data_IF_011392736221
#
_entry.id   IF_011392736221
#
_cell.length_a   1.000
_cell.length_b   1.000
_cell.length_c   1.000
_cell.angle_alpha   90.00
_cell.angle_beta   90.00
_cell.angle_gamma   90.00
#
_symmetry.space_group_name_H-M   'P 1'
#
loop_
_entity.id
_entity.type
_entity.pdbx_description
1 polymer ?
#
# COMPACT_ATOMS: atom_id res chain seq x y z
N UNK A 1 -6.54 19.64 -42.69
CA UNK A 1 -5.77 20.17 -44.00
C UNK A 1 -4.39 20.03 -43.46
N UNK A 2 -3.89 21.23 -42.57
CA UNK A 2 -2.35 21.07 -42.22
C UNK A 2 -1.48 20.36 -41.46
N UNK A 3 -2.59 19.60 -40.87
CA UNK A 3 -1.48 18.31 -40.06
C UNK A 3 -1.80 17.36 -41.54
N UNK A 4 -2.72 17.31 -42.34
CA UNK A 4 -2.07 16.15 -43.62
C UNK A 4 -1.26 16.56 -44.42
N UNK A 5 -0.68 17.90 -44.51
CA UNK A 5 0.17 18.10 -45.21
C UNK A 5 1.19 18.30 -44.58
N UNK A 6 1.25 18.48 -43.00
CA UNK A 6 2.88 18.59 -42.27
C UNK A 6 3.28 19.76 -42.48
N UNK A 7 2.80 20.76 -42.86
CA UNK A 7 3.04 22.23 -43.17
C UNK A 7 3.23 22.65 -41.20
N UNK A 8 3.74 22.48 -40.13
CA UNK A 8 4.17 23.11 -38.76
C UNK A 8 4.10 24.18 -39.30
N UNK A 9 5.12 24.97 -39.88
CA UNK A 9 5.29 26.69 -40.17
C UNK A 9 3.90 27.00 -40.48
N UNK A 10 2.68 26.83 -41.16
CA UNK A 10 1.47 27.07 -41.08
C UNK A 10 0.77 27.05 -40.35
N UNK A 11 0.74 25.93 -39.52
CA UNK A 11 0.36 25.69 -38.26
C UNK A 11 0.41 27.22 -37.32
N UNK A 12 1.76 27.44 -36.91
CA UNK A 12 2.53 27.90 -36.08
C UNK A 12 1.87 29.82 -36.68
N UNK A 13 1.88 29.67 -37.79
CA UNK A 13 1.19 31.33 -37.83
C UNK A 13 -0.38 31.69 -37.81
N UNK A 14 -1.03 30.22 -38.17
CA UNK A 14 -2.34 29.98 -37.57
C UNK A 14 -2.62 29.82 -36.24
N UNK A 15 -1.70 29.77 -35.38
CA UNK A 15 -1.61 29.69 -33.58
C UNK A 15 -1.53 31.09 -33.28
N UNK A 16 -0.71 31.65 -34.09
CA UNK A 16 -0.25 33.25 -33.66
C UNK A 16 -1.11 34.29 -34.31
N UNK A 17 -1.80 34.02 -35.49
CA UNK A 17 -3.23 34.72 -36.14
C UNK A 17 -4.29 34.95 -35.42
N UNK A 18 -4.69 33.58 -34.60
CA UNK A 18 -5.66 33.45 -34.11
C UNK A 18 -5.61 32.90 -32.52
N UNK A 19 -4.75 33.67 -31.83
CA UNK A 19 -4.29 33.93 -30.44
C UNK A 19 -5.22 33.95 -29.76
N UNK A 20 -6.24 35.16 -30.02
CA UNK A 20 -7.05 35.98 -29.60
C UNK A 20 -8.81 35.28 -29.20
N UNK A 21 -8.67 34.03 -30.43
CA UNK A 21 -9.98 33.10 -30.24
C UNK A 21 -9.84 31.55 -29.67
N UNK A 22 -8.33 31.90 -28.92
CA UNK A 22 -8.60 30.53 -28.72
C UNK A 22 -8.54 29.27 -29.36
N UNK A 23 -7.21 29.60 -30.41
CA UNK A 23 -7.56 28.54 -31.16
C UNK A 23 -6.59 27.63 -31.07
N UNK A 24 -5.58 27.53 -30.24
CA UNK A 24 -4.43 26.21 -29.45
C UNK A 24 -5.33 25.15 -28.39
N UNK A 25 -6.88 25.64 -28.24
CA UNK A 25 -7.17 24.79 -27.16
C UNK A 25 -8.23 23.71 -28.06
N UNK A 26 -8.73 24.49 -29.41
CA UNK A 26 -9.48 23.60 -30.34
C UNK A 26 -8.41 22.64 -30.74
N UNK A 27 -6.99 23.10 -31.57
CA UNK A 27 -5.96 22.26 -31.68
C UNK A 27 -5.52 21.05 -30.60
N UNK A 28 -5.51 21.11 -29.42
CA UNK A 28 -5.44 21.08 -28.31
C UNK A 28 -6.37 19.50 -28.22
N UNK A 29 -7.48 19.95 -28.18
CA UNK A 29 -8.82 19.11 -27.93
C UNK A 29 -8.65 18.12 -29.27
N UNK A 30 -8.29 18.83 -30.58
CA UNK A 30 -7.97 17.49 -31.48
C UNK A 30 -7.20 16.78 -31.25
N UNK A 31 -5.81 17.01 -31.18
CA UNK A 31 -4.87 16.32 -30.69
C UNK A 31 -5.56 15.28 -29.54
N UNK A 32 -6.51 15.43 -28.69
CA UNK A 32 -6.65 14.62 -27.86
C UNK A 32 -7.90 13.30 -28.54
N UNK A 33 -8.26 14.38 -29.29
CA UNK A 33 -9.67 13.33 -29.74
C UNK A 33 -8.74 12.34 -30.90
N UNK A 34 -7.70 13.23 -31.46
CA UNK A 34 -7.47 11.73 -32.31
C UNK A 34 -5.63 11.03 -32.07
N UNK A 35 -5.58 11.28 -30.70
CA UNK A 35 -4.77 10.32 -29.79
C UNK A 35 -2.95 10.57 -30.02
N UNK A 36 -3.01 11.82 -30.96
CA UNK A 36 -1.78 12.18 -31.04
C UNK A 36 -1.14 12.90 -30.02
N UNK A 37 -0.84 12.06 -28.76
CA UNK A 37 -0.43 12.98 -27.05
C UNK A 37 1.29 13.38 -27.60
N UNK A 38 2.03 12.65 -28.03
CA UNK A 38 3.13 12.57 -28.40
C UNK A 38 3.64 14.57 -29.03
N UNK A 39 2.67 14.79 -30.09
CA UNK A 39 2.91 16.11 -30.91
C UNK A 39 2.04 17.31 -30.12
N UNK A 40 1.48 16.64 -29.35
CA UNK A 40 0.57 17.53 -27.99
C UNK A 40 2.06 18.11 -26.75
N UNK A 41 2.68 16.93 -26.70
CA UNK A 41 3.83 17.52 -25.40
C UNK A 41 4.82 18.05 -26.38
N UNK A 42 5.29 17.51 -27.83
CA UNK A 42 6.48 18.38 -28.76
C UNK A 42 5.88 20.06 -28.77
N UNK A 43 5.04 20.63 -28.38
CA UNK A 43 4.81 22.06 -28.57
C UNK A 43 5.83 22.86 -28.23
N UNK A 44 6.56 24.23 -28.67
CA UNK A 44 7.08 24.93 -28.91
C UNK A 44 6.68 25.63 -27.87
N UNK A 45 8.11 26.39 -27.18
CA UNK A 45 8.43 27.06 -25.56
C UNK A 45 7.18 28.48 -25.39
N UNK A 46 6.80 28.99 -26.83
CA UNK A 46 5.77 30.37 -26.39
C UNK A 46 4.59 30.01 -26.53
N UNK A 47 4.12 28.09 -26.72
CA UNK A 47 2.64 27.84 -26.56
C UNK A 47 2.88 26.70 -25.13
N UNK A 48 3.80 26.84 -24.58
CA UNK A 48 3.46 25.93 -22.93
C UNK A 48 2.83 26.64 -22.06
N UNK A 49 2.37 28.23 -21.99
CA UNK A 49 1.62 29.03 -21.00
C UNK A 49 0.38 28.36 -21.48
N UNK A 50 -0.32 28.78 -22.57
CA UNK A 50 -1.42 27.98 -23.27
C UNK A 50 -1.85 26.19 -22.99
N UNK A 51 -0.53 25.81 -23.25
CA UNK A 51 -0.71 24.26 -23.17
C UNK A 51 -0.81 24.28 -21.43
N UNK A 52 -0.40 25.04 -20.43
CA UNK A 52 -0.67 24.42 -19.49
C UNK A 52 -1.94 24.75 -18.32
N UNK A 53 -2.70 26.26 -19.52
CA UNK A 53 -4.04 26.44 -19.44
C UNK A 53 -4.77 25.48 -19.46
N UNK A 54 -4.66 24.82 -20.83
CA UNK A 54 -4.98 23.51 -21.45
C UNK A 54 -5.18 22.35 -20.45
N UNK A 55 -3.93 22.00 -19.96
CA UNK A 55 -3.96 20.65 -18.84
C UNK A 55 -4.34 20.97 -17.52
N UNK A 56 -4.97 21.95 -17.33
CA UNK A 56 -5.45 22.33 -15.82
C UNK A 56 -6.64 21.53 -15.99
N UNK A 57 -7.44 21.65 -17.02
CA UNK A 57 -8.53 20.72 -17.48
C UNK A 57 -8.50 19.20 -17.14
N UNK A 58 -7.09 18.73 -17.84
CA UNK A 58 -6.70 17.60 -18.14
C UNK A 58 -5.56 17.16 -17.15
N UNK A 59 -5.61 17.12 -15.71
CA UNK A 59 -4.68 16.88 -14.68
C UNK A 59 -4.10 15.53 -14.70
N UNK A 60 -3.92 14.49 -15.50
CA UNK A 60 -3.84 13.53 -15.26
C UNK A 60 -2.18 13.39 -16.74
N UNK A 61 -2.34 14.16 -17.47
CA UNK A 61 -1.57 14.59 -18.50
C UNK A 61 -0.25 15.51 -18.07
N UNK A 62 -0.64 16.64 -16.91
CA UNK A 62 -0.04 18.33 -16.60
C UNK A 62 1.86 17.46 -16.14
N UNK A 63 1.61 16.32 -15.49
CA UNK A 63 3.17 16.05 -15.16
C UNK A 63 3.70 15.78 -16.38
N UNK A 64 3.56 15.71 -17.53
CA UNK A 64 4.32 15.31 -18.84
C UNK A 64 4.69 16.44 -19.24
N UNK A 65 3.98 17.55 -18.73
CA UNK A 65 4.55 19.23 -19.36
C UNK A 65 5.31 19.63 -18.78
N UNK A 66 5.03 19.17 -17.08
CA UNK A 66 5.89 20.10 -15.84
C UNK A 66 7.53 19.48 -16.18
N UNK A 67 7.51 18.10 -16.68
CA UNK A 67 8.41 17.69 -16.47
C UNK A 67 9.47 18.12 -18.14
N UNK A 68 8.59 18.40 -18.87
CA UNK A 68 9.43 19.08 -20.15
C UNK A 68 9.83 20.48 -19.97
N UNK A 69 8.98 20.96 -19.11
CA UNK A 69 9.09 22.21 -18.75
C UNK A 69 10.25 22.88 -17.11
N UNK A 70 10.99 21.50 -16.77
CA UNK A 70 11.75 20.83 -16.06
C UNK A 70 11.05 21.76 -14.29
N UNK A 71 9.71 21.85 -14.66
CA UNK A 71 9.23 22.32 -13.09
C UNK A 71 8.52 20.42 -12.76
N UNK A 72 10.15 20.17 -12.11
CA UNK A 72 9.70 18.55 -11.21
C UNK A 72 9.08 18.82 -9.79
N UNK A 73 8.82 20.15 -9.30
CA UNK A 73 8.12 20.16 -7.69
C UNK A 73 6.55 19.86 -8.29
N UNK A 74 6.57 20.47 -9.55
CA UNK A 74 4.68 20.62 -9.99
C UNK A 74 4.36 19.22 -10.81
N UNK A 75 5.37 18.65 -11.25
CA UNK A 75 5.37 17.43 -11.68
C UNK A 75 5.01 16.18 -10.82
N UNK A 76 5.72 16.50 -9.51
CA UNK A 76 5.58 15.43 -8.09
C UNK A 76 4.30 15.53 -7.96
N UNK A 77 3.88 16.82 -7.36
CA UNK A 77 2.57 16.49 -7.22
C UNK A 77 1.35 16.63 -7.68
N UNK A 78 1.25 16.50 -9.21
CA UNK A 78 0.62 15.94 -9.75
C UNK A 78 0.52 14.33 -10.02
N UNK A 79 2.23 13.83 -9.82
CA UNK A 79 1.97 12.38 -9.78
C UNK A 79 1.38 11.82 -8.44
N UNK A 80 1.99 12.44 -7.10
CA UNK A 80 1.44 12.09 -6.18
C UNK A 80 0.29 12.19 -6.07
N UNK A 81 -0.78 13.40 -6.26
CA UNK A 81 -2.18 13.37 -6.28
C UNK A 81 -2.87 12.25 -7.19
N UNK A 82 -2.61 12.21 -8.44
CA UNK A 82 -2.66 10.44 -9.18
C UNK A 82 -2.47 9.62 -8.60
N UNK A 83 -1.41 9.22 -7.65
CA UNK A 83 -1.20 7.68 -7.09
C UNK A 83 -2.03 7.99 -6.02
N UNK A 84 -2.50 8.60 -4.84
CA UNK A 84 -3.72 8.73 -4.09
C UNK A 84 -5.13 8.78 -4.54
N UNK A 85 -5.41 8.95 -6.29
CA UNK A 85 -6.61 9.06 -6.46
C UNK A 85 -6.80 7.43 -7.03
N UNK A 86 -5.78 6.84 -7.48
CA UNK A 86 -5.77 5.30 -8.28
C UNK A 86 -5.78 4.04 -7.05
N UNK A 87 -6.84 3.98 -7.01
CA UNK A 87 -7.12 2.71 -6.67
C UNK A 87 -7.76 1.54 -7.37
N UNK A 88 -7.73 1.43 -8.90
CA UNK A 88 -8.25 0.82 -9.43
C UNK A 88 -6.95 -0.64 -10.11
N UNK A 89 -5.49 0.22 -10.33
CA UNK A 89 -4.74 -0.86 -10.33
C UNK A 89 -3.54 -0.42 -9.59
N UNK A 90 -3.28 -1.62 -8.57
CA UNK A 90 -2.33 -1.53 -7.72
C UNK A 90 -0.73 -1.51 -8.62
N UNK A 91 -0.03 -1.79 -9.64
CA UNK A 91 1.11 -1.81 -10.41
C UNK A 91 1.01 -0.14 -10.91
N UNK A 92 -0.31 0.50 -11.54
CA UNK A 92 0.01 1.88 -11.50
C UNK A 92 -0.20 2.78 -10.64
N UNK A 93 -0.20 2.93 -8.89
CA UNK A 93 -0.37 3.16 -8.13
C UNK A 93 1.37 3.28 -7.53
N UNK A 94 2.19 1.96 -8.09
CA UNK A 94 3.33 2.00 -7.17
C UNK A 94 4.14 2.86 -8.77
N UNK A 95 4.10 2.68 -9.92
CA UNK A 95 4.66 3.39 -10.82
C UNK A 95 4.52 4.60 -10.49
N UNK A 96 3.02 5.44 -10.49
CA UNK A 96 3.09 6.65 -10.22
C UNK A 96 3.94 7.25 -9.18
N UNK A 97 4.00 6.63 -7.75
CA UNK A 97 4.82 6.66 -6.72
C UNK A 97 6.61 7.06 -7.31
N UNK A 98 6.57 5.80 -7.86
CA UNK A 98 8.01 5.84 -7.89
C UNK A 98 8.45 6.68 -9.05
N UNK A 99 7.99 7.27 -10.00
CA UNK A 99 7.65 8.44 -10.67
C UNK A 99 7.89 9.11 -9.97
N UNK A 100 6.78 9.86 -9.14
CA UNK A 100 6.46 10.87 -7.83
C UNK A 100 7.97 11.38 -7.05
N UNK A 101 8.76 9.84 -6.88
CA UNK A 101 10.01 10.23 -5.84
C UNK A 101 11.19 10.19 -6.81
N UNK A 102 11.27 9.93 -8.21
CA UNK A 102 12.47 10.05 -9.24
C UNK A 102 11.89 11.68 -8.96
N UNK A 103 10.83 11.98 -9.72
CA UNK A 103 11.00 13.38 -9.86
C UNK A 103 11.29 14.88 -8.37
N UNK A 104 10.91 13.84 -7.45
CA UNK A 104 10.98 14.59 -6.46
C UNK A 104 12.69 14.87 -5.90
N UNK A 105 13.25 13.89 -6.00
CA UNK A 105 14.89 13.58 -5.97
C UNK A 105 15.56 14.63 -7.28
N UNK A 106 14.93 14.72 -8.17
CA UNK A 106 15.49 15.38 -9.28
C UNK A 106 15.66 17.14 -9.34
N UNK A 107 14.69 17.35 -8.20
CA UNK A 107 14.00 18.97 -8.12
C UNK A 107 15.34 19.44 -7.33
N UNK A 108 15.10 20.62 -7.28
CA UNK A 108 16.18 22.19 -6.58
C UNK A 108 16.05 21.81 -5.12
N UNK A 109 15.20 20.98 -4.82
CA UNK A 109 14.72 21.10 -3.22
C UNK A 109 15.82 21.52 -1.73
N UNK A 110 15.65 21.92 -1.16
CA UNK A 110 16.19 21.68 0.15
C UNK A 110 16.35 20.70 0.63
N UNK A 111 17.64 19.86 0.70
CA UNK A 111 17.81 19.03 1.40
C UNK A 111 16.89 18.47 3.02
N UNK A 112 16.38 19.52 3.36
CA UNK A 112 15.25 19.13 4.75
C UNK A 112 13.71 19.24 4.01
N UNK A 113 13.35 19.75 3.10
CA UNK A 113 12.36 19.53 2.49
C UNK A 113 12.03 18.50 2.23
N UNK A 114 13.30 18.36 1.13
CA UNK A 114 13.37 17.10 0.53
C UNK A 114 13.05 16.11 1.42
N UNK A 115 13.87 15.54 2.80
CA UNK A 115 13.83 14.92 3.15
C UNK A 115 12.18 14.37 3.68
N UNK A 116 11.59 15.49 4.19
CA UNK A 116 10.56 14.92 4.77
C UNK A 116 9.20 14.39 3.47
N UNK A 117 9.46 15.29 2.53
CA UNK A 117 8.32 14.59 1.27
C UNK A 117 8.87 13.05 1.02
N UNK A 118 9.79 12.86 1.07
CA UNK A 118 10.84 11.84 0.54
C UNK A 118 10.09 10.74 1.69
N UNK A 119 10.06 10.84 2.95
CA UNK A 119 9.54 10.31 4.38
C UNK A 119 8.33 9.70 3.95
N UNK A 120 7.18 11.10 3.37
CA UNK A 120 5.74 10.84 3.29
C UNK A 120 5.39 9.47 2.42
N UNK A 121 6.59 9.66 0.85
CA UNK A 121 6.60 8.70 -0.17
C UNK A 121 7.06 7.12 0.22
N UNK A 122 7.94 7.27 1.31
CA UNK A 122 8.60 5.70 1.56
C UNK A 122 7.51 5.06 2.26
N UNK A 123 7.00 5.59 3.58
CA UNK A 123 5.72 5.38 4.17
C UNK A 123 4.70 4.88 3.71
N UNK A 124 4.18 5.37 2.20
CA UNK A 124 3.36 5.34 1.03
C UNK A 124 4.05 3.85 0.15
N UNK A 125 4.84 3.86 0.33
CA UNK A 125 5.19 2.44 -0.29
C UNK A 125 5.56 1.45 0.22
N UNK A 126 5.91 1.73 1.88
CA UNK A 126 6.27 0.82 2.74
C UNK A 126 4.34 -0.24 2.97
N UNK A 127 3.30 0.54 2.92
CA UNK A 127 1.72 0.00 3.20
C UNK A 127 1.69 -0.46 1.62
N UNK A 128 2.10 -0.09 0.69
CA UNK A 128 2.24 -0.98 -0.81
C UNK A 128 3.10 -2.31 -0.61
N UNK A 129 3.89 -2.30 -0.19
CA UNK A 129 4.91 -3.10 0.21
C UNK A 129 4.02 -4.88 0.87
N UNK A 130 3.07 -4.41 1.94
CA UNK A 130 2.31 -5.57 2.42
C UNK A 130 1.81 -6.39 1.30
N UNK A 131 0.95 -5.42 0.36
CA UNK A 131 0.17 -6.15 -1.02
C UNK A 131 1.31 -6.46 -2.13
N UNK A 132 2.56 -5.78 -1.99
CA UNK A 132 3.04 -6.69 -3.02
C UNK A 132 3.65 -8.03 -2.70
N UNK A 133 4.20 -8.63 -1.19
CA UNK A 133 4.88 -9.48 -0.65
C UNK A 133 3.24 -10.76 -0.03
N UNK A 134 2.60 -10.29 -0.95
CA UNK A 134 1.22 -11.50 -0.80
C UNK A 134 1.58 -12.71 -1.62
N UNK A 135 1.42 -14.02 -0.73
CA UNK A 135 1.93 -15.06 -1.34
C UNK A 135 1.35 -15.52 -2.95
N UNK A 136 1.99 -15.82 -3.64
CA UNK A 136 1.70 -15.97 -4.93
C UNK A 136 0.70 -17.45 -5.15
N UNK A 137 0.77 -18.11 -4.12
CA UNK A 137 -0.01 -19.16 -3.91
C UNK A 137 -1.44 -18.91 -3.46
N UNK A 138 -1.60 -17.81 -2.61
CA UNK A 138 -2.88 -17.40 -2.23
C UNK A 138 -3.37 -16.79 -3.42
N UNK A 139 -2.74 -15.82 -4.29
CA UNK A 139 -3.33 -14.88 -5.33
C UNK A 139 -3.71 -16.22 -6.26
N UNK A 140 -3.23 -17.01 -6.72
CA UNK A 140 -3.60 -18.61 -7.75
C UNK A 140 -4.98 -19.00 -7.24
N UNK A 141 -4.97 -19.38 -5.43
CA UNK A 141 -6.18 -20.11 -5.16
C UNK A 141 -7.70 -19.13 -4.64
N UNK A 142 -7.19 -18.22 -4.85
CA UNK A 142 -8.06 -16.78 -4.51
C UNK A 142 -8.94 -15.86 -6.50
N UNK A 143 -7.89 -16.92 -7.70
CA UNK A 143 -7.22 -16.64 -8.96
C UNK A 143 -7.61 -15.15 -9.09
N UNK A 144 -6.75 -14.44 -8.55
CA UNK A 144 -6.47 -12.76 -8.96
C UNK A 144 -4.88 -12.64 -9.51
N UNK A 145 -4.97 -11.90 -10.39
CA UNK A 145 -4.08 -11.59 -11.30
C UNK A 145 -3.05 -10.55 -10.52
N UNK A 146 -1.66 -10.54 -10.40
CA UNK A 146 -1.35 -9.52 -9.50
C UNK A 146 -1.21 -7.84 -10.23
N UNK A 147 -1.48 -8.09 -12.03
CA UNK A 147 -1.12 -7.03 -12.67
C UNK A 147 -2.49 -6.25 -12.49
N UNK A 148 -3.64 -6.87 -12.49
CA UNK A 148 -4.87 -5.88 -12.68
C UNK A 148 -5.29 -6.20 -11.25
N UNK A 149 -5.19 -6.56 -10.20
CA UNK A 149 -5.41 -6.22 -9.08
C UNK A 149 -5.62 -5.14 -8.71
N UNK A 150 -7.40 -4.49 -7.93
CA UNK A 150 -7.00 -3.03 -7.34
C UNK A 150 -5.92 -2.91 -6.30
N UNK A 151 -5.93 -1.69 -5.49
CA UNK A 151 -5.34 -1.31 -4.72
C UNK A 151 -6.14 -1.84 -3.31
N UNK A 152 -5.92 -2.54 -2.06
CA UNK A 152 -6.32 -3.08 -1.62
C UNK A 152 -6.05 -2.15 -0.55
N UNK A 153 -7.43 -2.00 0.84
CA UNK A 153 -7.29 -1.57 1.83
C UNK A 153 -6.43 -2.55 3.54
N UNK A 154 -6.29 -1.44 3.73
CA UNK A 154 -5.59 -2.70 5.28
C UNK A 154 -6.10 -3.82 5.83
N UNK A 155 -7.61 -3.08 5.94
CA UNK A 155 -8.44 -4.22 6.24
C UNK A 155 -8.50 -5.69 5.57
N UNK A 156 -8.48 -5.29 4.29
CA UNK A 156 -8.89 -6.22 2.76
C UNK A 156 -6.96 -7.12 3.56
N UNK A 157 -6.36 -6.75 3.50
CA UNK A 157 -4.95 -7.25 3.22
C UNK A 157 -4.85 -7.96 4.85
N UNK A 158 -4.84 -7.47 5.96
CA UNK A 158 -5.26 -8.46 7.02
C UNK A 158 -6.19 -9.56 6.58
N UNK A 159 -7.37 -9.52 6.37
CA UNK A 159 -8.13 -10.58 5.85
C UNK A 159 -7.78 -11.54 4.81
N UNK A 160 -6.78 -11.07 3.81
CA UNK A 160 -6.27 -11.94 3.39
C UNK A 160 -4.76 -13.02 3.34
N UNK A 161 -3.79 -11.83 4.59
CA UNK A 161 -2.86 -13.21 5.46
C UNK A 161 -3.45 -14.03 6.66
N UNK A 162 -4.29 -13.65 6.94
CA UNK A 162 -5.25 -14.85 7.97
C UNK A 162 -6.08 -15.46 7.24
N UNK A 163 -6.27 -15.47 6.19
CA UNK A 163 -7.20 -16.37 5.66
C UNK A 163 -7.11 -17.63 5.69
N UNK A 164 -7.74 -19.10 6.05
CA UNK A 164 -7.88 -20.24 5.51
C UNK A 164 -6.87 -20.88 4.52
N UNK A 165 -7.05 -20.03 3.48
CA UNK A 165 -6.78 -20.48 2.11
C UNK A 165 -5.25 -19.92 2.21
N UNK A 166 -4.64 -19.59 2.91
CA UNK A 166 -3.07 -19.32 3.35
C UNK A 166 -2.36 -20.72 3.87
N UNK A 167 -2.42 -21.21 3.60
CA UNK A 167 -2.07 -22.72 3.83
C UNK A 167 -0.65 -23.02 4.89
N UNK A 168 0.38 -21.80 4.04
CA UNK A 168 1.19 -21.73 4.37
C UNK A 168 1.53 -20.89 5.23
N UNK A 169 0.64 -19.95 5.87
CA UNK A 169 0.97 -18.72 6.87
C UNK A 169 2.28 -19.27 7.42
N UNK A 170 3.28 -17.99 7.93
CA UNK A 170 4.13 -17.95 8.94
C UNK A 170 4.10 -17.02 9.33
N UNK A 171 5.02 -16.90 10.42
CA UNK A 171 4.89 -15.86 11.67
C UNK A 171 5.24 -14.47 10.65
N UNK A 172 6.03 -14.54 9.99
CA UNK A 172 5.62 -13.11 9.05
C UNK A 172 4.92 -12.69 8.62
N UNK A 173 3.60 -13.57 8.12
CA UNK A 173 2.24 -13.16 7.32
C UNK A 173 1.46 -12.21 8.54
N UNK A 174 1.60 -13.10 9.62
CA UNK A 174 1.18 -12.40 10.85
C UNK A 174 1.17 -11.40 11.24
N UNK A 175 2.41 -11.59 11.48
CA UNK A 175 3.69 -10.07 11.68
C UNK A 175 3.14 -8.82 11.38
N UNK A 176 2.95 -8.92 9.31
CA UNK A 176 2.80 -8.35 8.52
C UNK A 176 0.94 -7.48 8.91
N UNK A 177 0.10 -8.74 8.71
CA UNK A 177 -1.03 -8.17 9.55
C UNK A 177 -1.28 -7.20 10.71
N UNK A 178 -0.67 -7.47 11.56
CA UNK A 178 -0.16 -6.82 12.86
C UNK A 178 0.13 -5.15 12.48
N UNK A 179 1.18 -4.96 11.85
CA UNK A 179 1.97 -4.10 11.19
C UNK A 179 0.57 -3.09 10.44
N UNK A 180 -0.20 -3.59 9.36
CA UNK A 180 -1.06 -3.55 8.75
C UNK A 180 -2.80 -2.83 9.89
N UNK A 181 -2.26 -3.27 11.04
CA UNK A 181 -3.32 -2.43 12.03
C UNK A 181 -2.94 -0.82 12.43
N UNK A 182 -1.74 -0.60 12.01
CA UNK A 182 -1.44 0.71 12.10
C UNK A 182 -2.09 1.90 10.75
N UNK A 183 -2.59 1.17 9.82
CA UNK A 183 -3.00 1.54 8.60
C UNK A 183 -4.48 1.59 8.52
N UNK A 184 -5.25 1.38 9.38
CA UNK A 184 -6.57 1.13 9.63
C UNK A 184 -6.67 2.37 10.39
N UNK A 185 -7.84 3.36 9.71
CA UNK A 185 -8.09 4.80 10.28
C UNK A 185 -8.88 4.41 11.38
N UNK A 186 -8.67 5.39 12.17
CA UNK A 186 -9.72 6.03 13.25
C UNK A 186 -11.21 5.71 12.87
N UNK A 187 -11.22 6.72 11.96
CA UNK A 187 -12.69 6.44 11.13
C UNK A 187 -13.50 5.18 10.31
N UNK A 188 -12.30 4.37 10.17
CA UNK A 188 -13.18 2.88 9.87
C UNK A 188 -13.96 2.43 11.07
N UNK A 189 -15.07 1.77 10.55
CA UNK A 189 -15.90 1.20 11.42
C UNK A 189 -15.74 -0.11 12.05
N UNK A 190 -14.22 -0.48 12.14
CA UNK A 190 -13.82 -1.55 12.69
C UNK A 190 -13.10 -1.49 13.79
N UNK A 191 -13.19 -2.59 14.60
CA UNK A 191 -12.61 -2.07 15.66
C UNK A 191 -11.25 -3.21 15.67
N UNK A 192 -10.12 -2.31 16.09
CA UNK A 192 -9.26 -2.47 15.98
C UNK A 192 -8.46 -3.57 16.89
N UNK A 193 -8.94 -3.69 18.43
CA UNK A 193 -8.85 -4.46 19.15
C UNK A 193 -9.53 -5.95 18.94
N UNK A 194 -11.08 -5.97 17.79
CA UNK A 194 -11.28 -7.36 17.34
C UNK A 194 -10.47 -8.12 16.54
N UNK A 195 -10.16 -6.48 15.33
CA UNK A 195 -9.13 -7.34 14.65
C UNK A 195 -7.68 -8.51 15.22
N UNK A 196 -7.26 -7.47 15.74
CA UNK A 196 -5.98 -7.76 16.61
C UNK A 196 -6.22 -9.50 17.55
N UNK A 197 -7.53 -9.32 18.08
CA UNK A 197 -8.06 -10.74 18.62
C UNK A 197 -8.10 -11.72 17.82
N UNK A 198 -8.68 -11.06 16.02
CA UNK A 198 -8.67 -12.46 15.30
C UNK A 198 -7.66 -12.66 14.63
N UNK A 199 -6.61 -11.83 14.50
CA UNK A 199 -5.19 -12.63 14.28
C UNK A 199 -4.74 -13.11 15.14
N UNK A 200 -4.77 -12.83 16.00
CA UNK A 200 -4.15 -13.49 17.09
C UNK A 200 -4.75 -15.20 17.55
N UNK A 201 -6.15 -15.04 17.22
CA UNK A 201 -7.17 -16.51 17.41
C UNK A 201 -6.56 -17.33 16.08
N UNK A 202 -6.53 -16.78 15.06
CA UNK A 202 -6.18 -17.86 13.72
C UNK A 202 -4.52 -17.97 13.72
N UNK A 203 -3.66 -17.06 14.45
CA UNK A 203 -2.21 -17.68 14.48
C UNK A 203 -2.72 -19.49 15.68
N UNK A 204 -3.15 -18.77 16.68
CA UNK A 204 -2.77 -20.01 17.85
C UNK A 204 -3.84 -21.28 17.22
N UNK A 205 -4.65 -21.38 16.38
CA UNK A 205 -5.71 -22.04 15.79
C UNK A 205 -4.43 -22.70 14.45
N UNK A 206 -3.37 -22.26 13.42
CA UNK A 206 -2.65 -22.76 13.16
C UNK A 206 -1.80 -23.98 13.62
N UNK A 207 -1.48 -23.57 14.83
CA UNK A 207 -0.29 -23.99 15.32
C UNK A 207 -1.06 -25.55 16.38
N UNK A 208 -0.08 -26.81 16.13
CA UNK A 208 -0.60 -27.50 16.40
C UNK A 208 -0.37 -28.02 17.97
N UNK A 209 -1.67 -28.16 19.10
CA UNK A 209 -1.85 -28.31 20.43
C UNK A 209 -1.67 -29.30 20.88
N UNK A 210 -1.63 -30.41 19.97
CA UNK A 210 -2.01 -31.53 20.18
C UNK A 210 -1.01 -32.97 20.74
N UNK A 211 0.10 -32.48 20.13
CA UNK A 211 1.15 -33.30 20.31
C UNK A 211 2.16 -33.24 21.90
N UNK A 212 2.05 -32.20 22.89
CA UNK A 212 2.17 -32.28 23.93
C UNK A 212 1.81 -33.35 25.18
N UNK A 213 2.52 -34.81 24.80
CA UNK A 213 2.43 -35.64 25.16
C UNK A 213 2.44 -35.76 27.02
N UNK A 214 1.99 -34.55 27.72
CA UNK A 214 2.05 -34.35 29.20
C UNK A 214 2.92 -34.66 29.75
N UNK A 215 4.38 -34.35 29.56
CA UNK A 215 5.19 -34.53 29.63
C UNK A 215 6.62 -33.55 29.49
N UNK A 216 6.07 -32.88 28.01
CA UNK A 216 7.02 -31.62 27.82
C UNK A 216 6.53 -30.42 28.99
N UNK A 217 7.96 -29.15 29.15
CA UNK A 217 7.80 -28.22 29.34
C UNK A 217 6.84 -27.21 28.74
N UNK A 218 5.89 -26.84 29.77
CA UNK A 218 5.00 -25.97 28.29
C UNK A 218 5.65 -24.56 27.54
N UNK A 219 6.87 -24.68 27.94
CA UNK A 219 7.29 -23.42 26.61
C UNK A 219 8.17 -24.27 26.03
N UNK A 220 8.52 -25.15 25.91
CA UNK A 220 9.16 -25.82 25.47
C UNK A 220 8.32 -26.66 24.17
N UNK A 221 7.18 -27.01 24.67
CA UNK A 221 6.68 -26.99 23.65
C UNK A 221 5.54 -26.01 22.91
N UNK A 222 5.86 -24.81 22.82
CA UNK A 222 5.23 -23.75 22.57
C UNK A 222 6.29 -23.28 21.41
N UNK A 223 7.86 -23.96 22.16
CA UNK A 223 8.63 -22.57 21.41
C UNK A 223 8.71 -22.21 19.83
N UNK A 224 8.15 -23.47 19.03
CA UNK A 224 8.06 -23.70 17.40
C UNK A 224 6.98 -22.88 17.33
N UNK A 225 5.73 -22.65 18.03
CA UNK A 225 4.80 -22.13 17.38
C UNK A 225 4.83 -20.78 16.59
N UNK A 226 3.94 -20.51 16.13
CA UNK A 226 4.24 -19.29 15.42
C UNK A 226 3.33 -18.47 16.20
N UNK A 227 2.47 -18.14 17.32
CA UNK A 227 1.96 -17.57 18.28
C UNK A 227 3.27 -16.93 19.49
N UNK A 228 4.34 -17.96 19.48
CA UNK A 228 5.69 -17.44 20.22
C UNK A 228 6.49 -16.79 19.47
N UNK A 229 6.35 -17.25 18.03
CA UNK A 229 7.90 -17.05 17.38
C UNK A 229 7.14 -15.04 16.87
N UNK A 230 5.83 -14.88 16.84
CA UNK A 230 5.43 -13.64 16.76
C UNK A 230 5.62 -12.61 18.36
N UNK A 231 5.80 -13.47 19.06
CA UNK A 231 5.74 -12.32 20.73
C UNK A 231 7.35 -12.38 20.58
N UNK A 232 8.14 -13.14 20.46
CA UNK A 232 9.79 -12.81 19.93
C UNK A 232 9.74 -12.12 18.97
N UNK A 233 9.20 -11.67 18.01
CA UNK A 233 9.57 -10.82 16.79
C UNK A 233 8.92 -9.50 17.65
N UNK A 234 7.99 -9.24 18.15
CA UNK A 234 7.02 -8.03 19.03
C UNK A 234 8.31 -7.53 19.65
N UNK A 235 8.79 -8.27 20.73
CA UNK A 235 9.89 -8.20 21.88
C UNK A 235 11.07 -7.24 21.08
N UNK A 236 11.48 -8.45 19.96
CA UNK A 236 12.97 -7.61 19.12
C UNK A 236 12.67 -6.05 18.92
N UNK A 237 11.55 -5.92 18.40
CA UNK A 237 10.92 -4.55 18.24
C UNK A 237 10.67 -3.67 19.14
N UNK A 238 10.95 -3.83 19.99
CA UNK A 238 10.77 -2.92 21.54
C UNK A 238 9.21 -2.78 21.59
N UNK A 239 8.49 -3.28 21.43
CA UNK A 239 7.13 -3.17 21.44
C UNK A 239 6.47 -3.36 23.12
N UNK A 240 6.07 -3.09 23.75
CA UNK A 240 5.57 -3.53 25.01
C UNK A 240 4.67 -4.52 24.52
N UNK A 241 4.40 -5.73 25.56
CA UNK A 241 3.21 -6.92 24.89
C UNK A 241 2.69 -6.79 26.01
N UNK A 242 2.92 -5.87 27.12
CA UNK A 242 2.07 -5.48 27.59
C UNK A 242 0.33 -4.99 27.72
N UNK A 243 1.16 -3.56 27.28
CA UNK A 243 0.36 -2.74 25.88
C UNK A 243 -0.83 -3.51 24.19
N UNK A 244 0.11 -4.26 24.14
CA UNK A 244 -0.05 -4.23 22.85
C UNK A 244 -1.06 -6.12 22.76
N UNK A 245 -0.48 -6.86 23.79
CA UNK A 245 -1.60 -8.22 23.70
C UNK A 245 -2.95 -8.16 24.08
N UNK A 246 -3.52 -8.56 23.46
CA UNK A 246 -4.97 -8.35 23.56
C UNK A 246 -5.21 -9.30 25.19
N UNK A 247 -6.37 -9.50 25.97
CA UNK A 247 -6.54 -10.36 27.25
C UNK A 247 -6.51 -11.62 26.96
N UNK A 248 -5.81 -12.46 27.46
CA UNK A 248 -6.18 -13.81 27.41
C UNK A 248 -7.67 -14.47 27.59
N UNK A 249 -8.86 -13.54 27.94
CA UNK A 249 -10.30 -13.85 28.28
C UNK A 249 -10.83 -13.81 27.32
N UNK A 250 -10.28 -12.31 26.16
CA UNK A 250 -10.69 -12.28 25.37
C UNK A 250 -10.70 -12.90 24.07
N UNK A 251 -9.17 -13.67 23.64
CA UNK A 251 -8.73 -14.49 22.95
C UNK A 251 -9.58 -16.38 23.31
N UNK A 252 -9.44 -16.00 24.61
CA UNK A 252 -10.27 -17.57 24.78
C UNK A 252 -11.90 -17.41 24.38
N UNK A 253 -12.25 -16.43 24.70
CA UNK A 253 -13.59 -16.36 24.31
C UNK A 253 -14.17 -16.05 22.70
N UNK A 254 -12.84 -16.27 21.73
CA UNK A 254 -13.39 -16.00 20.28
C UNK A 254 -14.30 -17.40 20.18
N UNK A 255 -15.34 -17.65 19.17
CA UNK A 255 -16.03 -18.74 19.10
C UNK A 255 -14.76 -20.03 17.86
N UNK A 256 -14.06 -19.16 16.66
CA UNK A 256 -12.99 -20.05 16.35
C UNK A 256 -12.45 -20.64 17.12
N UNK A 257 -12.06 -20.42 18.78
CA UNK A 257 -10.93 -21.65 19.06
C UNK A 257 -11.70 -22.16 19.91
N UNK A 258 -13.20 -22.03 19.94
CA UNK A 258 -14.23 -23.75 20.69
C UNK A 258 -13.54 -24.89 20.35
N UNK A 259 -13.13 -25.65 19.44
CA UNK A 259 -12.27 -26.69 19.11
C UNK A 259 -11.49 -27.04 19.89
N UNK A 260 -10.33 -26.28 20.39
CA UNK A 260 -9.42 -25.69 21.23
C UNK A 260 -9.47 -25.90 23.08
N UNK A 261 -10.73 -25.00 22.71
CA UNK A 261 -11.45 -24.81 24.26
C UNK A 261 -11.29 -26.08 25.26
N UNK A 262 -12.22 -27.05 24.41
CA UNK A 262 -12.18 -28.20 24.59
C UNK A 262 -11.30 -29.15 25.24
N UNK A 263 -9.61 -28.44 25.29
CA UNK A 263 -8.49 -29.15 25.64
C UNK A 263 -8.13 -28.23 26.87
N UNK A 264 -8.26 -28.99 28.30
CA UNK A 264 -7.58 -27.74 29.23
C UNK A 264 -6.19 -27.54 29.30
N UNK A 265 -5.54 -28.74 28.81
CA UNK A 265 -3.99 -28.26 28.39
C UNK A 265 -3.72 -26.76 27.44
N UNK A 266 -4.09 -26.51 26.40
CA UNK A 266 -4.28 -25.03 25.45
C UNK A 266 -3.97 -24.37 26.84
N UNK A 267 -5.36 -24.11 27.35
CA UNK A 267 -5.78 -22.88 28.05
C UNK A 267 -4.61 -22.84 29.00
N UNK A 268 -3.74 -23.80 29.86
CA UNK A 268 -2.62 -23.97 30.97
C UNK A 268 -1.36 -23.18 29.82
N UNK A 269 -1.13 -23.67 28.90
CA UNK A 269 0.01 -23.22 28.41
C UNK A 269 -0.27 -21.99 27.40
N UNK A 270 -1.37 -21.76 27.32
CA UNK A 270 -1.27 -20.17 26.68
C UNK A 270 -0.94 -18.89 28.21
N UNK A 271 -1.64 -19.63 29.14
CA UNK A 271 -1.49 -18.65 30.08
C UNK A 271 -0.10 -18.89 31.05
N UNK A 272 0.85 -19.81 30.64
CA UNK A 272 1.96 -19.97 31.19
C UNK A 272 2.89 -19.03 30.34
N UNK A 273 2.83 -19.38 28.94
CA UNK A 273 3.74 -17.99 27.76
C UNK A 273 3.30 -16.95 28.20
N UNK A 274 1.80 -16.74 28.30
CA UNK A 274 1.92 -15.17 28.06
C UNK A 274 1.90 -14.11 29.72
N UNK A 275 2.16 -15.52 30.97
CA UNK A 275 3.04 -14.99 32.01
C UNK A 275 4.35 -14.79 31.61
N UNK A 276 5.13 -15.88 31.05
CA UNK A 276 6.55 -15.62 31.11
C UNK A 276 6.89 -14.33 30.32
N UNK A 277 6.51 -14.61 28.66
CA UNK A 277 6.77 -13.67 27.44
C UNK A 277 6.47 -11.75 28.39
N UNK A 278 5.59 -11.74 29.28
CA UNK A 278 5.28 -10.50 30.34
C UNK A 278 6.37 -10.18 31.24
N UNK A 279 6.78 -11.43 32.11
CA UNK A 279 7.77 -11.36 32.90
C UNK A 279 9.38 -11.07 32.54
N UNK A 280 9.79 -11.99 30.81
CA UNK A 280 10.49 -11.46 30.24
C UNK A 280 10.71 -10.03 29.89
N UNK A 281 10.27 -9.47 29.70
CA UNK A 281 9.85 -8.11 29.36
C UNK A 281 10.23 -7.17 30.18
N UNK A 282 9.80 -7.41 31.36
CA UNK A 282 10.10 -6.48 32.72
C UNK A 282 11.78 -6.45 33.11
#
# INVERSE_FOLDING_TARGET
>A
MCEQTNNQSRLQHYMAKFADQNFADFLFRWYMEKGKRGKLLSQPATQHHQLASFLQSHQHLSWLHHIHVHDYLSAHRTLQNQANMEMRYFVKKKTLLGLSKLTLLASDLQEEELGKQVDDIVEQERFLLHQETLPQQLLEEKQQNPDTMPVLSAHNLIQLYICDDNRRANEYDFKKALDLLEYINEDDAVDTETLKCEIFGKALRRDDWSTADGTDDPLEAAKDSIFVKILLKLMQEGVSLQTYLPEVKDLLNLDELSSLKSKPYFEFVLRANYEHYLQTQM
#
